data_IF_928755293820
#
_entry.id   IF_928755293820
#
_cell.length_a   1.000
_cell.length_b   1.000
_cell.length_c   1.000
_cell.angle_alpha   90.00
_cell.angle_beta   90.00
_cell.angle_gamma   90.00
#
_symmetry.space_group_name_H-M   'P 1'
#
loop_
_entity.id
_entity.type
_entity.pdbx_description
1 polymer ?
#
# COMPACT_ATOMS: atom_id res chain seq x y z
N UNK A 1 21.17 1.25 11.16
CA UNK A 1 20.91 0.25 9.50
C UNK A 1 19.29 -0.55 9.91
N UNK A 2 18.68 -0.24 8.67
CA UNK A 2 17.46 -0.52 8.33
C UNK A 2 18.00 -2.21 8.25
N UNK A 3 17.83 -3.14 8.51
CA UNK A 3 17.59 -4.57 8.78
C UNK A 3 17.09 -5.13 7.93
N UNK A 4 16.79 -6.25 7.32
CA UNK A 4 16.00 -6.94 6.22
C UNK A 4 14.60 -6.96 6.80
N UNK A 5 14.74 -7.67 8.09
CA UNK A 5 13.51 -7.73 8.93
C UNK A 5 12.68 -6.25 9.33
N UNK A 6 13.00 -5.41 9.07
CA UNK A 6 12.61 -3.97 9.06
C UNK A 6 11.59 -3.63 8.09
N UNK A 7 11.95 -4.14 7.12
CA UNK A 7 11.09 -3.98 5.73
C UNK A 7 9.72 -4.71 5.87
N UNK A 8 8.58 -4.46 5.87
CA UNK A 8 7.56 -5.03 5.87
C UNK A 8 6.12 -5.14 5.09
N UNK A 9 6.61 -4.16 3.80
CA UNK A 9 5.98 -4.10 2.19
C UNK A 9 6.70 -3.64 1.56
N UNK A 10 5.78 -3.66 0.04
CA UNK A 10 6.57 -3.75 -1.31
C UNK A 10 5.60 -2.61 -1.69
N UNK A 11 6.09 -1.42 -2.53
CA UNK A 11 5.40 -0.60 -3.93
C UNK A 11 5.71 -1.99 -5.25
N UNK A 12 4.82 -2.31 -5.66
CA UNK A 12 4.92 -2.93 -6.87
C UNK A 12 3.60 -2.10 -8.08
N UNK A 13 3.36 -2.31 -9.39
CA UNK A 13 2.56 -2.31 -10.75
C UNK A 13 2.61 -3.12 -10.88
N UNK A 14 1.47 -3.42 -11.48
CA UNK A 14 0.72 -4.69 -12.54
C UNK A 14 1.28 -4.71 -13.28
N UNK A 15 1.98 -5.73 -13.82
CA UNK A 15 2.41 -6.27 -15.41
C UNK A 15 1.15 -5.92 -16.39
N UNK A 16 1.56 -5.05 -17.72
CA UNK A 16 0.24 -5.18 -18.51
C UNK A 16 0.36 -6.45 -18.95
N UNK A 17 -1.11 -6.31 -19.70
CA UNK A 17 -2.10 -7.40 -20.24
C UNK A 17 -1.31 -8.41 -21.22
N UNK A 18 0.07 -7.82 -22.13
CA UNK A 18 0.50 -8.73 -22.52
C UNK A 18 1.51 -9.92 -21.95
N UNK A 19 1.95 -9.01 -20.96
CA UNK A 19 3.13 -9.90 -19.86
C UNK A 19 2.40 -10.45 -18.95
N UNK A 20 1.34 -10.36 -18.49
CA UNK A 20 0.38 -11.68 -17.54
C UNK A 20 -0.21 -12.63 -18.96
N UNK A 21 -0.64 -12.75 -20.26
CA UNK A 21 -0.65 -13.54 -20.68
C UNK A 21 0.71 -14.58 -21.46
N UNK A 22 1.52 -14.08 -21.16
CA UNK A 22 2.95 -14.41 -21.49
C UNK A 22 3.12 -15.85 -20.40
N UNK A 23 2.74 -15.22 -19.27
CA UNK A 23 2.76 -15.95 -17.70
C UNK A 23 1.65 -16.87 -17.65
N UNK A 24 0.99 -17.58 -18.43
CA UNK A 24 -0.57 -18.37 -17.93
C UNK A 24 -1.19 -17.72 -17.05
N UNK A 25 -0.81 -16.66 -16.49
CA UNK A 25 -1.73 -15.91 -15.49
C UNK A 25 -2.95 -15.48 -15.65
N UNK A 26 -4.02 -16.35 -14.83
CA UNK A 26 -5.45 -16.39 -15.57
C UNK A 26 -5.78 -14.70 -15.02
N UNK A 27 -6.33 -13.82 -15.73
CA UNK A 27 -6.74 -12.35 -15.54
C UNK A 27 -7.68 -11.88 -14.80
N UNK A 28 -7.26 -11.74 -13.77
CA UNK A 28 -8.20 -11.25 -12.81
C UNK A 28 -8.69 -10.26 -12.85
N UNK A 29 -10.15 -9.90 -13.08
CA UNK A 29 -10.67 -8.70 -13.75
C UNK A 29 -10.95 -7.21 -12.38
N UNK A 30 -9.82 -6.84 -12.62
CA UNK A 30 -9.49 -5.97 -11.56
C UNK A 30 -10.03 -4.60 -12.18
N UNK A 31 -10.88 -3.73 -11.51
CA UNK A 31 -10.71 -2.11 -11.94
C UNK A 31 -9.72 -1.71 -12.50
N UNK A 32 -9.71 -1.21 -13.96
CA UNK A 32 -9.06 -0.50 -15.20
C UNK A 32 -8.21 0.74 -13.96
N UNK A 33 -8.95 1.22 -13.17
CA UNK A 33 -8.38 2.48 -12.86
C UNK A 33 -7.06 1.82 -11.62
N UNK A 34 -7.62 0.73 -11.26
CA UNK A 34 -6.47 0.12 -10.01
C UNK A 34 -5.11 -0.55 -10.77
N UNK A 35 -5.85 -1.23 -12.37
CA UNK A 35 -4.23 -1.96 -12.81
C UNK A 35 -3.39 -0.91 -13.09
N UNK A 36 -3.57 0.81 -13.48
CA UNK A 36 -2.88 1.39 -13.92
C UNK A 36 -2.27 2.58 -12.53
N UNK A 37 -2.78 2.16 -11.06
CA UNK A 37 -1.62 2.62 -10.25
C UNK A 37 -1.10 1.91 -9.58
N UNK A 38 0.02 2.33 -9.49
CA UNK A 38 0.92 1.46 -7.97
C UNK A 38 0.16 0.96 -7.09
N UNK A 39 0.34 -0.15 -6.15
CA UNK A 39 -0.46 -0.78 -5.09
C UNK A 39 0.77 -0.79 -4.10
N UNK A 40 0.47 -1.13 -2.56
CA UNK A 40 1.54 -1.77 -1.39
C UNK A 40 0.57 -2.90 -1.24
N UNK A 41 1.81 -3.96 -1.30
CA UNK A 41 1.30 -5.06 -0.78
C UNK A 41 1.27 -5.02 0.16
N UNK A 42 0.57 -6.05 0.89
CA UNK A 42 0.55 -6.31 2.61
C UNK A 42 1.02 -7.35 3.46
N UNK A 43 0.90 -8.35 2.30
CA UNK A 43 1.12 -9.80 2.74
C UNK A 43 0.18 -10.82 1.93
N UNK A 44 0.66 -11.98 1.84
CA UNK A 44 0.03 -13.20 1.69
C UNK A 44 -1.62 -13.33 2.13
N UNK A 45 -2.08 -14.29 0.79
CA UNK A 45 -3.77 -14.06 1.75
C UNK A 45 -3.22 -15.59 2.39
N UNK A 46 -4.01 -15.49 3.34
CA UNK A 46 -5.02 -16.71 4.43
C UNK A 46 -5.03 -18.22 3.06
N UNK A 47 -4.85 -19.13 3.20
CA UNK A 47 -5.36 -20.32 2.14
C UNK A 47 -4.93 -20.30 0.95
N UNK A 48 -3.89 -18.98 0.09
CA UNK A 48 -4.00 -19.29 -0.97
C UNK A 48 -2.51 -18.37 -1.41
N UNK A 49 -1.12 -19.56 -1.40
CA UNK A 49 0.04 -19.32 -1.68
C UNK A 49 0.84 -18.75 -2.71
N UNK A 50 -0.25 -17.97 -3.54
CA UNK A 50 0.22 -17.45 -4.51
C UNK A 50 -0.81 -16.14 -4.85
N UNK A 51 -1.46 -15.31 -3.91
CA UNK A 51 -1.61 -14.81 -3.46
C UNK A 51 -1.37 -13.31 -2.68
N UNK A 52 -1.09 -12.44 -2.87
CA UNK A 52 -0.88 -11.35 -2.10
C UNK A 52 -2.35 -10.91 -1.91
N UNK A 53 -2.57 -9.77 -0.70
CA UNK A 53 -3.44 -8.98 -0.30
C UNK A 53 -2.58 -7.44 -0.54
N UNK A 54 -3.47 -6.57 -1.80
CA UNK A 54 -2.88 -5.24 -2.02
C UNK A 54 -3.67 -3.77 -1.67
N UNK A 55 -3.15 -2.99 -1.44
CA UNK A 55 -4.16 -1.85 -1.69
C UNK A 55 -3.45 -0.43 -2.41
N UNK A 56 -4.35 -0.13 -3.34
CA UNK A 56 -3.73 1.06 -4.31
C UNK A 56 -3.46 2.65 -3.37
N UNK A 57 -2.41 3.01 -4.26
CA UNK A 57 -2.02 3.87 -4.41
C UNK A 57 -2.66 5.20 -5.13
N UNK A 58 -2.59 6.34 -4.80
CA UNK A 58 -3.41 7.26 -5.74
C UNK A 58 -2.85 8.55 -5.42
N UNK A 59 -2.38 9.82 -6.41
CA UNK A 59 -2.41 10.92 -5.72
C UNK A 59 -3.40 11.81 -6.21
N UNK A 60 -4.10 11.32 -6.10
CA UNK A 60 -6.10 12.25 -6.23
C UNK A 60 -6.68 11.71 -5.31
N UNK A 61 -7.32 12.73 -4.93
CA UNK A 61 -8.23 12.61 -3.24
C UNK A 61 -10.01 12.07 -4.04
N UNK A 62 -10.53 11.20 -3.18
CA UNK A 62 -11.90 11.25 -3.60
C UNK A 62 -12.37 11.65 -1.97
N UNK A 63 -13.58 12.53 -2.39
CA UNK A 63 -14.27 13.12 -1.05
C UNK A 63 -15.03 11.57 -0.39
N UNK A 64 -15.36 11.06 0.82
CA UNK A 64 -16.02 10.46 1.59
C UNK A 64 -15.07 9.05 1.34
N UNK A 65 -13.75 8.78 0.58
CA UNK A 65 -12.81 7.73 0.71
C UNK A 65 -11.71 7.59 1.81
N UNK A 66 -10.84 6.99 2.42
CA UNK A 66 -10.04 6.70 3.64
C UNK A 66 -8.95 6.83 2.91
N UNK A 67 -8.32 7.52 3.49
CA UNK A 67 -6.87 7.55 2.90
C UNK A 67 -5.28 7.48 4.25
N UNK A 68 -4.71 6.89 3.56
CA UNK A 68 -3.00 7.24 4.54
C UNK A 68 -2.03 7.65 3.49
N UNK A 69 -1.31 8.96 4.23
CA UNK A 69 -0.21 9.63 3.47
C UNK A 69 0.82 8.53 3.20
N UNK A 70 1.55 8.59 2.36
CA UNK A 70 2.92 8.04 2.24
C UNK A 70 4.22 8.94 2.26
N UNK A 71 5.11 8.97 3.07
CA UNK A 71 5.83 10.24 2.84
C UNK A 71 7.19 10.03 1.99
N UNK A 72 7.27 10.98 1.55
CA UNK A 72 7.41 12.39 2.09
C UNK A 72 5.61 13.60 1.94
N UNK A 73 4.89 12.93 1.30
CA UNK A 73 3.23 13.35 2.06
C UNK A 73 3.19 13.78 3.02
N UNK A 74 2.86 15.06 3.35
CA UNK A 74 2.45 15.72 4.77
C UNK A 74 1.78 14.54 5.75
N UNK A 75 1.80 14.65 6.95
CA UNK A 75 0.68 13.73 7.76
C UNK A 75 -0.25 14.76 8.07
N UNK A 76 -0.31 16.13 8.04
CA UNK A 76 -1.00 16.73 8.64
C UNK A 76 -2.91 15.92 8.11
N UNK A 77 -3.31 16.58 9.38
CA UNK A 77 -4.78 15.80 9.89
C UNK A 77 -5.12 13.98 9.65
N UNK A 78 -3.88 13.46 9.49
CA UNK A 78 -3.84 11.68 9.62
C UNK A 78 -3.30 11.33 10.79
N UNK A 79 -4.05 10.10 11.45
CA UNK A 79 -3.71 8.92 12.00
C UNK A 79 -2.38 8.85 12.05
N UNK A 80 -1.83 7.92 11.03
CA UNK A 80 -0.55 7.37 10.63
C UNK A 80 -0.45 8.13 9.07
N UNK A 81 0.80 7.58 9.06
CA UNK A 81 2.16 8.19 7.54
C UNK A 81 2.78 6.56 7.27
N UNK A 82 2.67 6.30 6.16
CA UNK A 82 3.66 5.59 5.91
C UNK A 82 5.32 5.86 5.66
N UNK A 83 5.86 5.23 6.04
CA UNK A 83 7.31 5.46 6.06
C UNK A 83 8.41 4.46 4.80
N UNK A 84 8.37 5.17 4.09
CA UNK A 84 9.44 4.30 2.90
C UNK A 84 10.96 4.14 3.23
N UNK A 85 11.34 3.30 2.79
CA UNK A 85 12.79 2.65 3.68
C UNK A 85 13.90 4.28 2.67
N UNK A 86 15.08 4.51 3.51
CA UNK A 86 16.23 5.32 2.85
C UNK A 86 17.18 4.44 2.42
N UNK A 87 17.99 4.40 1.63
CA UNK A 87 19.00 3.92 0.89
C UNK A 87 20.27 4.68 0.83
N UNK A 88 21.57 3.53 0.99
CA UNK A 88 22.91 4.53 1.49
C UNK A 88 22.94 3.98 -0.66
N UNK A 89 23.66 5.08 -1.01
CA UNK A 89 23.58 5.14 -2.59
C UNK A 89 25.06 5.47 -2.56
N UNK A 90 25.84 5.22 -3.84
CA UNK A 90 27.22 5.92 -4.14
C UNK A 90 26.91 6.85 -5.09
N UNK A 91 27.01 8.14 -4.78
CA UNK A 91 26.63 9.16 -5.93
C UNK A 91 27.97 10.35 -5.69
N UNK A 92 28.09 10.84 -7.14
CA UNK A 92 29.42 12.12 -6.50
C UNK A 92 30.46 11.62 -5.94
N UNK A 93 31.39 10.58 -6.29
CA UNK A 93 32.45 10.08 -5.64
C UNK A 93 32.18 9.69 -4.06
N UNK A 94 30.82 9.48 -3.44
CA UNK A 94 30.63 9.55 -1.83
C UNK A 94 29.63 8.66 -1.84
N UNK A 95 29.69 8.45 -0.30
CA UNK A 95 28.30 7.32 0.04
C UNK A 95 26.91 8.59 0.79
N UNK A 96 25.81 8.37 -0.04
CA UNK A 96 24.87 9.78 0.14
C UNK A 96 23.46 8.94 0.75
N UNK A 97 22.99 9.56 1.62
CA UNK A 97 21.67 8.66 2.24
C UNK A 97 20.71 9.48 1.50
N UNK A 98 19.80 8.31 0.93
CA UNK A 98 18.67 8.44 -0.62
C UNK A 98 17.90 7.97 0.11
N UNK A 99 16.93 9.49 0.56
CA UNK A 99 15.42 9.19 0.92
C UNK A 99 14.42 9.08 -0.43
N UNK A 100 13.76 7.91 -0.29
CA UNK A 100 12.92 7.49 -1.71
C UNK A 100 11.65 8.27 -1.75
N UNK A 101 11.40 8.94 -2.33
CA UNK A 101 10.41 9.50 -2.87
C UNK A 101 9.15 9.21 -4.25
N UNK A 102 8.14 9.01 -3.87
CA UNK A 102 7.27 9.29 -4.77
C UNK A 102 6.71 10.47 -5.52
N UNK A 103 7.24 10.59 -7.23
CA UNK A 103 7.51 11.51 -7.37
C UNK A 103 5.78 12.72 -7.56
N UNK A 104 4.88 12.56 -6.83
CA UNK A 104 3.62 12.75 -6.67
C UNK A 104 3.52 12.87 -5.17
N UNK A 105 2.40 13.73 -4.12
CA UNK A 105 1.93 13.22 -3.28
C UNK A 105 1.58 12.36 -3.16
N UNK A 106 1.57 11.42 -2.63
CA UNK A 106 0.88 10.00 -2.36
C UNK A 106 0.18 9.51 -1.21
N UNK A 107 -1.00 8.66 -1.35
CA UNK A 107 -1.80 7.86 -0.37
C UNK A 107 -2.00 7.25 -0.62
N UNK A 108 -1.91 6.04 0.47
CA UNK A 108 -2.73 4.75 0.21
C UNK A 108 -3.92 4.40 0.53
N UNK A 109 -4.73 4.12 -0.32
CA UNK A 109 -6.73 4.07 -0.07
C UNK A 109 -6.67 2.82 1.00
N UNK A 110 -7.27 3.03 1.86
CA UNK A 110 -7.73 1.68 2.88
C UNK A 110 -9.05 1.24 2.72
N UNK A 111 -9.88 1.76 2.09
CA UNK A 111 -10.87 1.75 2.01
C UNK A 111 -11.11 0.58 0.75
N UNK A 112 -10.02 0.23 0.43
CA UNK A 112 -9.62 -0.57 -1.03
C UNK A 112 -8.95 -1.50 -0.73
N UNK A 113 -9.45 -2.94 -1.02
CA UNK A 113 -8.01 -4.19 -1.32
C UNK A 113 -8.32 -4.71 -2.08
N UNK A 114 -7.58 -5.38 -2.91
CA UNK A 114 -7.61 -6.42 -3.58
C UNK A 114 -6.56 -7.78 -3.49
N UNK A 115 -7.28 -9.09 -3.55
CA UNK A 115 -6.03 -9.82 -3.64
C UNK A 115 -6.27 -10.44 -5.21
N UNK A 116 -4.66 -10.68 -5.17
CA UNK A 116 -4.00 -10.54 -6.69
C UNK A 116 -3.40 -11.37 -6.37
N UNK A 117 -2.88 -11.79 -7.70
CA UNK A 117 -1.66 -13.12 -8.13
C UNK A 117 -0.09 -12.22 -8.25
N UNK A 118 0.88 -12.85 -6.98
CA UNK A 118 2.02 -12.17 -7.03
C UNK A 118 3.12 -12.37 -8.03
N UNK A 119 2.53 -13.02 -8.83
CA UNK A 119 3.06 -12.91 -10.14
C UNK A 119 2.79 -11.61 -11.69
N UNK A 120 1.52 -11.68 -11.17
CA UNK A 120 0.76 -10.00 -11.74
C UNK A 120 1.80 -8.71 -11.15
N UNK A 121 2.61 -8.61 -10.02
CA UNK A 121 2.79 -7.90 -9.63
C UNK A 121 4.58 -7.68 -10.51
N UNK A 122 5.10 -6.34 -10.48
CA UNK A 122 6.28 -6.22 -10.56
C UNK A 122 6.95 -4.95 -9.46
N UNK A 123 7.74 -5.07 -8.95
CA UNK A 123 8.46 -4.07 -7.80
C UNK A 123 8.65 -2.54 -8.88
N UNK A 124 8.46 -1.31 -8.35
CA UNK A 124 8.19 -0.50 -8.49
C UNK A 124 9.84 0.03 -8.18
N UNK A 125 11.03 0.50 -9.10
CA UNK A 125 12.59 0.79 -8.39
C UNK A 125 12.21 2.42 -8.98
N UNK A 126 13.71 3.01 -7.80
CA UNK A 126 14.15 4.04 -8.27
C UNK A 126 15.07 4.39 -9.17
N UNK A 127 15.53 5.49 -9.68
CA UNK A 127 16.72 5.71 -10.47
C UNK A 127 18.07 5.13 -10.17
N UNK A 128 18.34 4.99 -9.15
CA UNK A 128 19.24 3.91 -8.15
C UNK A 128 19.03 2.18 -8.63
N UNK A 129 17.90 1.83 -9.45
CA UNK A 129 17.31 0.43 -9.13
C UNK A 129 16.74 0.25 -8.18
N UNK A 130 16.78 0.68 -6.90
CA UNK A 130 16.16 0.24 -5.67
C UNK A 130 15.24 0.41 -5.62
N UNK A 131 14.08 -0.89 -5.15
CA UNK A 131 12.58 -1.07 -5.09
C UNK A 131 11.90 -0.13 -3.96
N UNK A 132 10.98 0.39 -4.20
CA UNK A 132 10.35 0.91 -3.26
C UNK A 132 9.62 0.36 -1.73
N UNK A 133 9.76 0.44 -0.88
CA UNK A 133 10.06 -0.87 0.45
C UNK A 133 9.33 0.67 1.79
N UNK A 134 8.06 -0.41 2.38
CA UNK A 134 7.71 0.25 3.96
C UNK A 134 8.60 -0.07 4.99
N UNK A 135 9.09 0.40 5.82
CA UNK A 135 9.52 0.49 6.96
C UNK A 135 8.83 0.27 8.32
N UNK A 136 9.30 0.00 9.30
CA UNK A 136 8.68 -0.15 10.28
C UNK A 136 9.61 0.94 11.14
N UNK A 137 9.90 1.87 11.29
CA UNK A 137 10.38 2.62 12.57
C UNK A 137 9.53 3.72 13.28
N UNK A 138 9.48 3.46 13.88
CA UNK A 138 8.69 3.57 15.79
C UNK A 138 7.05 4.01 15.24
N UNK A 139 6.40 4.36 13.81
CA UNK A 139 5.27 4.54 13.98
C UNK A 139 5.33 4.45 11.74
N UNK A 140 4.60 3.98 11.57
CA UNK A 140 3.87 4.16 9.94
C UNK A 140 4.81 3.11 9.48
N UNK A 141 4.31 2.04 10.00
CA UNK A 141 4.52 0.22 9.62
C UNK A 141 3.13 -0.10 8.93
N UNK A 142 3.81 -1.30 8.56
CA UNK A 142 2.15 -2.47 7.90
C UNK A 142 1.81 -2.72 9.22
N UNK A 143 2.28 -3.21 10.28
CA UNK A 143 1.69 -3.30 11.42
C UNK A 143 0.70 -2.03 12.05
N UNK A 144 1.14 -0.97 12.33
CA UNK A 144 0.23 -0.34 12.83
C UNK A 144 -0.70 0.08 11.54
N UNK A 145 -0.27 0.27 10.42
CA UNK A 145 -1.58 0.10 9.16
C UNK A 145 -2.81 -0.81 9.42
N UNK A 146 -2.52 -2.40 10.01
CA UNK A 146 -3.40 -3.44 9.97
C UNK A 146 -4.08 -2.97 11.11
N UNK A 147 -3.11 -2.41 12.50
CA UNK A 147 -3.89 -2.20 13.42
C UNK A 147 -5.19 -1.39 13.52
N UNK A 148 -4.89 0.14 12.99
CA UNK A 148 -5.55 1.06 12.10
C UNK A 148 -6.69 0.58 11.51
N UNK A 149 -6.72 0.18 10.71
CA UNK A 149 -7.30 -0.25 9.23
C UNK A 149 -8.53 -1.41 10.63
N UNK A 150 -8.24 -2.02 11.16
CA UNK A 150 -8.88 -2.79 11.95
C UNK A 150 -9.57 -2.48 13.08
N UNK A 151 -8.91 -1.47 14.12
CA UNK A 151 -10.02 -0.52 14.87
C UNK A 151 -10.87 0.87 13.99
N UNK A 152 -10.60 0.96 12.91
CA UNK A 152 -11.82 1.83 11.61
C UNK A 152 -13.03 0.83 11.45
N UNK A 153 -12.81 -0.39 11.14
CA UNK A 153 -13.24 -1.06 10.63
C UNK A 153 -14.49 -1.78 11.86
N UNK A 154 -13.81 -1.82 13.08
CA UNK A 154 -14.87 -2.51 14.22
C UNK A 154 -15.79 -1.19 14.29
N UNK A 155 -15.27 0.34 14.55
CA UNK A 155 -15.97 1.34 15.08
C UNK A 155 -16.91 1.48 13.88
N UNK A 156 -16.64 0.83 12.91
CA UNK A 156 -18.13 1.65 11.29
C UNK A 156 -18.88 0.19 11.51
N UNK A 157 -18.25 -0.95 12.16
CA UNK A 157 -19.63 -2.16 11.99
C UNK A 157 -20.16 -1.65 13.71
N UNK A 158 -19.64 -1.35 14.48
CA UNK A 158 -20.87 -0.79 15.69
C UNK A 158 -21.31 0.37 15.35
N UNK A 159 -20.91 1.51 14.87
CA UNK A 159 -21.50 2.36 14.46
C UNK A 159 -22.99 1.98 13.28
N UNK A 160 -22.91 0.85 12.97
CA UNK A 160 -24.22 0.29 11.83
C UNK A 160 -25.19 -0.43 12.35
N UNK A 161 -24.31 -1.09 13.21
CA UNK A 161 -25.12 -1.92 14.21
C UNK A 161 -26.54 -0.92 14.82
N UNK A 162 -25.78 -0.05 15.51
CA UNK A 162 -26.64 0.87 16.03
C UNK A 162 -27.93 1.73 15.61
N UNK A 163 -27.06 2.41 14.08
CA UNK A 163 -28.08 2.36 13.35
C UNK A 163 -29.42 1.49 12.62
N UNK A 164 -28.77 0.42 12.57
CA UNK A 164 -30.14 -0.37 12.49
C UNK A 164 -31.03 -0.93 13.24
N UNK A 165 -30.83 -0.70 15.06
CA UNK A 165 -31.27 -0.96 16.08
C UNK A 165 -32.35 0.07 16.26
N UNK A 166 -31.65 1.27 15.47
CA UNK A 166 -32.77 2.54 16.07
C UNK A 166 -33.88 2.87 15.14
N UNK A 167 -33.65 2.30 13.89
CA UNK A 167 -34.54 1.71 12.32
C UNK A 167 -35.83 0.77 13.23
N UNK A 168 -35.85 -0.05 13.68
CA UNK A 168 -36.63 -1.50 13.88
C UNK A 168 -36.88 -0.75 15.16
N UNK A 169 -36.62 0.49 15.79
CA UNK A 169 -37.63 0.21 17.57
C UNK A 169 -38.39 1.71 17.17
N UNK A 170 -38.40 2.51 16.10
CA UNK A 170 -39.45 3.61 15.68
C UNK A 170 -39.60 3.26 14.39
#
# INVERSE_FOLDING_TARGET
MVLLKDIQGRICTFLSSTECLDLDTTTLVLPKKVRRNMVLVLGGVPGTSNHVKVMPITSTFKAGSDYVPIAPTPKKGYTIQLQLRTYRVWHNGSEERYFQRLLKHSYLKIDSSYEVPTQMLVDVKDHFDNPFMVISKGQGGLRQLQEYIHRRDSIREQEALYRATEKETG
#
